data_IF_998968556426
#
_entry.id   IF_998968556426
#
_cell.length_a   1.000
_cell.length_b   1.000
_cell.length_c   1.000
_cell.angle_alpha   90.00
_cell.angle_beta   90.00
_cell.angle_gamma   90.00
#
_symmetry.space_group_name_H-M   'P 1'
#
loop_
_entity.id
_entity.type
_entity.pdbx_description
1 polymer ?
#
# COMPACT_ATOMS: atom_id res chain seq x y z
N UNK A 1 -8.29 -29.54 6.46
CA UNK A 1 -8.32 -28.63 5.52
C UNK A 1 -6.97 -27.46 5.45
N UNK A 2 -6.19 -27.92 4.02
CA UNK A 2 -5.26 -27.00 3.93
C UNK A 2 -6.08 -26.04 3.58
N UNK A 3 -5.85 -24.34 4.52
CA UNK A 3 -6.11 -23.38 3.93
C UNK A 3 -4.74 -22.78 3.03
N UNK A 4 -4.55 -23.40 1.60
CA UNK A 4 -3.65 -22.57 0.65
C UNK A 4 -4.45 -20.84 0.87
N UNK A 5 -3.54 -20.25 1.34
CA UNK A 5 -3.95 -18.74 0.96
C UNK A 5 -3.45 -18.30 -0.34
N UNK A 6 -4.23 -17.32 -0.96
CA UNK A 6 -4.31 -17.37 -2.70
C UNK A 6 -3.43 -16.63 -2.58
N UNK A 7 -2.38 -16.51 -3.52
CA UNK A 7 -1.61 -15.41 -4.03
C UNK A 7 -2.21 -15.17 -5.41
N UNK A 8 -1.73 -13.82 -5.47
CA UNK A 8 -2.39 -13.14 -6.81
C UNK A 8 -1.52 -13.28 -8.38
N UNK A 9 -1.89 -13.71 -9.00
CA UNK A 9 -1.19 -13.48 -10.80
C UNK A 9 -0.81 -11.82 -10.72
N UNK A 10 0.62 -12.18 -10.80
CA UNK A 10 1.51 -10.62 -11.21
C UNK A 10 2.30 -10.72 -12.35
N UNK A 11 2.74 -9.98 -12.75
CA UNK A 11 3.61 -10.26 -14.04
C UNK A 11 5.55 -10.36 -13.23
N UNK A 12 5.74 -10.65 -12.05
CA UNK A 12 7.11 -11.72 -11.55
C UNK A 12 6.55 -12.02 -10.04
N UNK A 13 7.76 -12.88 -9.89
CA UNK A 13 7.54 -13.91 -8.50
C UNK A 13 7.28 -13.04 -7.40
N UNK A 14 5.80 -13.15 -6.69
CA UNK A 14 5.76 -13.03 -5.48
C UNK A 14 4.96 -13.86 -4.40
N UNK A 15 5.68 -14.50 -3.71
CA UNK A 15 4.98 -15.75 -2.75
C UNK A 15 4.19 -15.06 -2.05
N UNK A 16 3.71 -13.42 -1.57
CA UNK A 16 2.83 -13.63 -0.37
C UNK A 16 1.15 -13.11 -1.18
N UNK A 17 0.58 -14.37 -0.44
CA UNK A 17 -0.54 -14.18 -0.46
C UNK A 17 -1.50 -13.22 0.19
N UNK A 18 -2.32 -12.94 -0.41
CA UNK A 18 -3.52 -11.94 -0.07
C UNK A 18 -4.52 -12.55 1.17
N UNK A 19 -4.30 -11.15 1.83
CA UNK A 19 -4.90 -10.96 3.25
C UNK A 19 -3.81 -11.92 4.14
N UNK A 20 -3.21 -12.34 3.81
CA UNK A 20 -1.90 -12.87 5.05
C UNK A 20 -1.41 -11.31 5.50
N UNK A 21 -0.87 -11.14 6.64
CA UNK A 21 0.00 -10.19 7.33
C UNK A 21 1.32 -10.19 7.28
N UNK A 22 1.94 -9.48 6.98
CA UNK A 22 3.31 -9.09 6.36
C UNK A 22 4.22 -7.63 7.21
N UNK A 23 5.12 -7.59 7.62
CA UNK A 23 6.20 -6.74 8.66
C UNK A 23 6.82 -6.24 6.80
N UNK A 24 7.33 -4.58 7.53
CA UNK A 24 7.76 -3.72 6.31
C UNK A 24 9.41 -4.77 5.87
N UNK A 25 10.15 -5.43 6.65
CA UNK A 25 11.35 -5.82 6.32
C UNK A 25 10.85 -7.56 5.90
N UNK A 26 9.68 -7.90 5.83
CA UNK A 26 9.04 -9.30 5.15
C UNK A 26 8.78 -8.67 3.70
N UNK A 27 8.30 -7.78 3.52
CA UNK A 27 7.71 -7.02 2.16
C UNK A 27 9.14 -6.58 1.22
N UNK A 28 9.84 -6.11 1.96
CA UNK A 28 10.99 -5.87 1.08
C UNK A 28 12.11 -6.64 0.78
N UNK A 29 12.14 -8.03 1.66
CA UNK A 29 12.96 -9.07 1.39
C UNK A 29 12.13 -9.88 0.19
N UNK A 30 11.03 -9.98 0.02
CA UNK A 30 10.40 -10.98 -0.79
C UNK A 30 11.02 -9.84 -2.40
N UNK A 31 11.10 -8.45 -2.35
CA UNK A 31 11.08 -7.66 -3.40
C UNK A 31 13.12 -7.78 -3.29
N UNK A 32 14.01 -8.86 -2.66
CA UNK A 32 15.25 -7.95 -2.82
C UNK A 32 16.25 -7.17 -2.49
N UNK A 33 14.48 -6.27 -2.05
CA UNK A 33 16.04 -5.42 -1.00
C UNK A 33 15.74 -4.99 0.20
N UNK A 34 15.52 -6.09 1.53
CA UNK A 34 15.85 -6.33 2.59
C UNK A 34 16.86 -7.78 2.71
N UNK A 35 18.13 -7.55 2.80
CA UNK A 35 19.08 -8.83 3.38
C UNK A 35 19.87 -8.77 4.13
N UNK A 36 21.00 -9.98 4.13
CA UNK A 36 21.51 -9.90 5.73
C UNK A 36 22.61 -9.13 5.58
N UNK A 37 22.69 -8.29 4.60
CA UNK A 37 23.69 -6.67 3.96
C UNK A 37 22.93 -5.21 4.42
N UNK A 38 21.48 -5.20 4.31
CA UNK A 38 20.86 -3.93 3.96
C UNK A 38 19.77 -4.37 4.95
N UNK A 39 19.29 -2.99 5.51
CA UNK A 39 17.90 -3.01 6.00
C UNK A 39 16.96 -2.62 4.81
N UNK A 40 17.27 -2.50 3.09
CA UNK A 40 16.65 -1.94 3.02
C UNK A 40 16.00 -0.44 2.52
N UNK A 41 15.16 -0.20 2.15
CA UNK A 41 14.52 1.12 1.98
C UNK A 41 13.78 1.51 3.38
N UNK A 42 14.28 3.10 3.43
CA UNK A 42 14.07 3.56 4.33
C UNK A 42 12.90 4.80 4.33
N UNK A 43 11.95 5.16 4.51
CA UNK A 43 10.97 5.82 4.21
C UNK A 43 9.40 5.76 4.63
N UNK A 44 8.16 6.79 5.08
CA UNK A 44 7.05 6.54 5.50
C UNK A 44 6.15 6.53 3.97
N UNK A 45 5.41 5.05 3.76
CA UNK A 45 4.24 4.72 2.76
C UNK A 45 4.63 4.26 2.00
N UNK A 46 5.35 4.81 1.13
CA UNK A 46 5.76 3.45 -0.15
C UNK A 46 7.34 3.03 -0.43
N UNK A 47 7.05 2.29 -1.06
CA UNK A 47 8.21 0.93 -1.70
C UNK A 47 8.41 1.14 -3.01
N UNK A 48 9.33 1.67 -3.38
CA UNK A 48 9.39 1.60 -5.32
C UNK A 48 10.49 0.55 -5.60
N UNK A 49 10.58 -0.44 -5.93
CA UNK A 49 10.88 -1.51 -6.78
C UNK A 49 11.21 -1.40 -8.37
N UNK A 50 12.01 -0.58 -8.89
CA UNK A 50 12.28 -0.75 -10.12
C UNK A 50 12.41 -1.54 -11.04
N UNK A 51 13.11 -3.01 -10.38
CA UNK A 51 14.20 -3.60 -11.03
C UNK A 51 12.76 -4.35 -11.52
N UNK A 52 11.79 -4.50 -10.71
CA UNK A 52 10.16 -4.95 -11.16
C UNK A 52 9.52 -3.86 -11.71
N UNK A 53 9.54 -3.15 -11.52
CA UNK A 53 8.32 -1.80 -11.47
C UNK A 53 7.42 -2.18 -10.85
N UNK A 54 7.37 -2.19 -9.92
CA UNK A 54 6.29 -2.42 -8.21
C UNK A 54 6.75 -1.35 -7.32
N UNK A 55 5.28 -0.31 -6.92
CA UNK A 55 5.47 -0.09 -5.75
C UNK A 55 4.30 -0.55 -5.14
N UNK A 56 5.01 -0.46 -3.87
CA UNK A 56 4.10 -1.29 -2.65
C UNK A 56 3.59 0.60 -1.66
N UNK A 57 2.33 0.19 -1.64
CA UNK A 57 1.78 1.04 -0.82
C UNK A 57 1.56 0.85 0.36
N UNK A 58 2.10 1.62 1.14
CA UNK A 58 1.90 0.81 3.21
C UNK A 58 0.63 1.85 3.78
N UNK A 59 -0.28 1.32 3.45
CA UNK A 59 -1.30 2.24 4.10
C UNK A 59 -2.14 2.00 5.60
N UNK A 60 -1.93 3.43 6.60
CA UNK A 60 -2.74 3.00 7.71
C UNK A 60 -3.82 3.82 7.76
N UNK A 61 -4.97 3.33 7.89
CA UNK A 61 -6.37 3.86 8.12
C UNK A 61 -6.60 4.78 9.42
N UNK A 62 -6.21 4.25 10.16
CA UNK A 62 -6.34 5.15 11.61
C UNK A 62 -4.96 5.71 12.16
N UNK A 63 -4.65 6.94 11.84
CA UNK A 63 -3.77 7.89 11.94
C UNK A 63 -4.07 8.83 13.20
N UNK A 64 -3.00 8.90 14.38
CA UNK A 64 -3.11 9.51 15.44
C UNK A 64 -1.73 10.45 15.55
N UNK A 65 -1.96 11.31 15.94
CA UNK A 65 -0.99 12.47 16.03
C UNK A 65 0.17 11.96 16.82
N UNK A 66 0.19 11.19 18.07
CA UNK A 66 1.22 10.61 18.85
C UNK A 66 2.08 9.81 17.71
N UNK A 67 1.44 9.16 16.34
CA UNK A 67 1.97 8.17 15.80
C UNK A 67 2.62 8.64 14.11
N UNK A 68 2.15 10.06 13.76
CA UNK A 68 2.12 10.49 12.84
C UNK A 68 2.57 12.03 13.00
N UNK A 69 3.52 12.71 12.09
CA UNK A 69 3.19 14.30 12.41
C UNK A 69 2.01 14.67 11.14
N UNK A 70 1.98 16.08 11.06
CA UNK A 70 0.90 16.42 10.91
C UNK A 70 1.35 16.72 8.92
N UNK A 71 2.25 16.26 8.67
CA UNK A 71 3.08 16.29 7.11
C UNK A 71 2.80 15.01 6.51
N UNK A 72 2.41 14.05 7.45
CA UNK A 72 1.89 12.53 7.03
C UNK A 72 0.81 12.04 7.48
N UNK A 73 -0.39 12.98 7.37
CA UNK A 73 -1.86 12.78 8.17
C UNK A 73 -2.22 12.66 6.59
N UNK A 74 -2.05 12.10 5.98
CA UNK A 74 -2.75 11.60 4.93
C UNK A 74 -3.96 11.39 4.03
N UNK A 75 -5.21 11.36 4.10
CA UNK A 75 -6.68 10.82 3.57
C UNK A 75 -6.32 9.60 2.92
N UNK A 76 -5.78 8.30 3.97
CA UNK A 76 -6.66 6.92 3.32
C UNK A 76 -7.59 6.34 3.83
N UNK A 77 -8.53 6.11 3.16
CA UNK A 77 -9.42 5.32 3.41
C UNK A 77 -10.42 4.40 2.82
N UNK A 78 -10.83 3.52 2.62
CA UNK A 78 -11.80 2.38 2.24
C UNK A 78 -12.79 3.34 1.63
N UNK A 79 -13.32 3.34 0.81
CA UNK A 79 -14.56 3.93 0.11
C UNK A 79 -15.85 2.80 -0.13
N UNK A 80 -15.20 1.73 -0.59
CA UNK A 80 -16.10 0.19 -0.43
C UNK A 80 -14.79 -1.17 -0.02
N UNK A 81 -15.32 -1.94 -0.09
CA UNK A 81 -14.20 -3.11 -0.04
C UNK A 81 -13.76 -3.23 -1.26
N UNK A 82 -13.78 -2.67 -2.74
CA UNK A 82 -13.02 -2.96 -3.55
C UNK A 82 -12.56 -1.46 -3.80
N UNK A 83 -12.47 -0.18 -3.23
CA UNK A 83 -12.37 0.80 -3.75
C UNK A 83 -11.82 1.52 -2.47
N UNK A 84 -10.40 1.67 -2.77
CA UNK A 84 -9.72 2.79 -1.68
C UNK A 84 -9.01 3.89 -2.07
N UNK A 85 -9.13 5.34 -1.29
CA UNK A 85 -8.88 6.58 -1.15
C UNK A 85 -7.20 6.55 -1.04
N UNK A 86 -6.04 6.85 -1.58
CA UNK A 86 -4.98 7.27 -0.79
C UNK A 86 -4.18 8.35 -1.72
N UNK A 87 -3.81 9.09 -0.78
CA UNK A 87 -2.62 10.24 -0.98
C UNK A 87 -1.40 9.86 -1.20
N UNK A 88 -0.54 10.49 -2.17
CA UNK A 88 0.94 10.65 -2.20
C UNK A 88 1.54 11.12 -1.17
N UNK A 89 2.51 11.36 -1.01
CA UNK A 89 3.67 11.70 -0.31
C UNK A 89 3.69 13.09 -0.37
N UNK A 90 4.19 13.99 0.49
CA UNK A 90 3.84 15.60 -0.03
C UNK A 90 5.26 16.16 -0.93
N UNK A 91 6.20 15.29 -1.12
CA UNK A 91 7.13 15.62 -2.06
C UNK A 91 6.79 14.97 -3.40
N UNK A 92 5.61 14.23 -3.41
CA UNK A 92 5.21 13.35 -4.65
C UNK A 92 4.61 14.27 -5.73
N UNK A 93 5.08 14.56 -6.43
CA UNK A 93 4.11 15.79 -7.49
C UNK A 93 3.75 14.96 -8.52
N UNK A 94 2.48 15.22 -9.28
CA UNK A 94 2.34 14.37 -10.50
C UNK A 94 3.23 14.88 -11.77
N UNK A 95 3.99 15.75 -12.03
CA UNK A 95 5.19 16.17 -13.15
C UNK A 95 6.33 15.43 -12.50
N UNK A 96 7.01 14.66 -11.24
CA UNK A 96 7.68 13.78 -10.83
C UNK A 96 7.54 13.07 -11.67
N UNK A 97 8.76 11.88 -11.80
CA UNK A 97 8.89 10.62 -12.42
C UNK A 97 7.78 9.52 -11.60
N UNK A 98 8.04 9.67 -9.67
CA UNK A 98 7.13 8.66 -9.28
C UNK A 98 5.83 9.04 -9.40
N UNK A 99 5.23 10.25 -9.29
CA UNK A 99 4.05 10.87 -9.51
C UNK A 99 3.35 10.26 -11.06
N UNK A 100 3.83 10.31 -11.98
CA UNK A 100 3.65 9.66 -13.68
C UNK A 100 4.08 8.35 -13.37
N UNK A 101 4.55 7.66 -12.64
CA UNK A 101 4.42 5.93 -12.50
C UNK A 101 3.43 5.61 -11.54
N UNK A 102 3.13 6.53 -10.96
CA UNK A 102 1.48 6.09 -10.43
C UNK A 102 0.37 6.41 -11.09
N UNK A 103 0.43 7.38 -11.69
CA UNK A 103 -0.82 8.27 -12.49
C UNK A 103 -0.80 7.15 -14.13
N UNK A 104 -0.09 6.58 -14.74
CA UNK A 104 0.36 6.02 -15.86
C UNK A 104 0.62 4.62 -15.74
N UNK A 105 0.61 4.01 -14.28
CA UNK A 105 1.11 2.65 -13.82
C UNK A 105 0.76 2.10 -15.37
N UNK A 106 -0.34 1.57 -15.62
CA UNK A 106 -0.54 0.28 -16.48
C UNK A 106 0.43 1.07 -17.95
N UNK A 107 0.29 2.33 -18.30
CA UNK A 107 0.82 2.14 -19.26
C UNK A 107 2.65 1.66 -19.50
N UNK A 108 2.96 1.97 -17.97
CA UNK A 108 4.36 2.12 -17.81
C UNK A 108 4.40 0.66 -17.59
N UNK A 109 3.59 -0.09 -17.23
CA UNK A 109 3.95 -1.92 -16.73
C UNK A 109 4.33 -1.89 -15.58
N UNK A 110 3.92 -0.68 -14.45
CA UNK A 110 4.38 -0.73 -13.19
C UNK A 110 2.91 -1.20 -12.30
N UNK A 111 3.21 -2.00 -11.74
CA UNK A 111 2.39 -3.25 -11.04
C UNK A 111 2.12 -2.12 -9.86
N UNK A 112 1.09 -2.08 -9.09
CA UNK A 112 1.01 -1.07 -7.71
C UNK A 112 0.17 -1.59 -6.78
N UNK A 113 1.01 -2.45 -6.10
CA UNK A 113 0.14 -3.26 -4.71
C UNK A 113 -0.04 -2.81 -3.26
N UNK A 114 -0.93 -2.97 -2.36
CA UNK A 114 -1.43 -2.93 -1.43
C UNK A 114 -1.95 -3.27 -0.03
N UNK A 115 -0.57 -2.83 0.82
CA UNK A 115 -0.73 -3.37 2.28
C UNK A 115 -1.44 -2.33 3.18
N UNK A 116 -2.37 -2.77 3.94
CA UNK A 116 -3.00 -1.92 4.76
C UNK A 116 -2.80 -2.21 6.11
N UNK A 117 -3.15 -1.78 7.13
CA UNK A 117 -3.31 -2.09 8.80
C UNK A 117 -4.35 -0.74 9.45
N UNK A 118 -4.97 -1.20 9.95
CA UNK A 118 -5.79 -0.68 11.01
C UNK A 118 -4.87 0.71 11.28
N UNK A 119 -4.39 0.57 12.75
CA UNK A 119 -3.33 1.21 13.34
C UNK A 119 -1.77 0.80 12.62
N UNK A 120 -1.04 1.94 14.00
CA UNK A 120 0.82 1.67 13.47
C UNK A 120 1.20 0.57 14.54
N UNK A 121 0.33 0.99 16.01
CA UNK A 121 1.11 0.11 16.80
C UNK A 121 -0.29 -0.44 17.78
N UNK A 122 -0.23 -1.47 18.18
CA UNK A 122 -1.45 -2.23 19.08
C UNK A 122 -0.39 -2.61 20.29
N UNK A 123 -0.85 -2.67 21.18
CA UNK A 123 -0.25 -2.70 22.92
C UNK A 123 1.69 -2.66 22.85
N UNK A 124 2.04 -1.46 22.03
CA UNK A 124 3.23 -1.47 21.50
C UNK A 124 4.22 -1.55 20.90
N UNK A 125 3.58 -2.89 20.29
CA UNK A 125 4.37 -3.19 19.17
C UNK A 125 4.05 -2.83 18.02
N UNK A 126 4.58 -2.74 16.67
CA UNK A 126 4.37 -2.63 15.47
C UNK A 126 3.29 -3.32 14.94
N UNK A 127 2.12 -3.21 14.21
CA UNK A 127 0.79 -3.93 13.86
C UNK A 127 1.43 -3.88 12.57
N UNK A 128 1.90 -5.37 11.81
CA UNK A 128 2.05 -6.06 10.60
C UNK A 128 0.78 -5.59 9.48
N UNK A 129 1.20 -5.11 7.94
CA UNK A 129 0.30 -4.83 6.78
C UNK A 129 -0.14 -6.12 6.33
N UNK A 130 -1.60 -6.14 6.27
CA UNK A 130 -2.25 -6.98 5.47
C UNK A 130 -2.38 -6.75 3.93
N UNK A 131 -1.29 -7.67 3.20
CA UNK A 131 -1.80 -7.62 1.71
C UNK A 131 -3.10 -7.41 1.39
N UNK A 132 -3.09 -6.78 0.46
CA UNK A 132 -4.59 -6.70 -0.20
C UNK A 132 -4.78 -7.11 -1.76
N UNK A 133 -3.41 -7.02 -2.17
CA UNK A 133 -3.18 -6.99 -3.68
C UNK A 133 -2.99 -6.23 -4.52
N UNK A 134 -2.85 -6.52 -6.12
CA UNK A 134 -2.44 -5.34 -6.86
C UNK A 134 -3.72 -4.27 -6.96
N UNK A 135 -3.52 -3.13 -7.60
CA UNK A 135 -4.69 -2.33 -7.99
C UNK A 135 -4.74 -1.77 -9.17
N UNK A 136 -5.74 -1.51 -10.00
CA UNK A 136 -5.55 -0.45 -10.83
C UNK A 136 -6.64 0.93 -10.53
N UNK A 137 -5.44 2.37 -11.30
CA UNK A 137 -6.02 3.22 -10.91
C UNK A 137 -7.44 3.63 -11.59
N UNK A 138 -8.69 4.41 -10.59
CA UNK A 138 -10.19 4.40 -11.25
C UNK A 138 -9.67 6.12 -12.09
N UNK A 139 -9.70 6.89 -10.79
CA UNK A 139 -9.70 8.24 -10.89
C UNK A 139 -7.89 8.56 -9.92
N UNK A 140 -7.17 10.12 -10.75
CA UNK A 140 -6.66 11.02 -9.98
C UNK A 140 -7.21 12.36 -9.65
N UNK A 141 -6.69 13.36 -9.03
CA UNK A 141 -6.51 14.96 -8.44
C UNK A 141 -5.77 15.45 -7.87
N UNK A 142 -5.85 16.88 -7.88
CA UNK A 142 -4.55 17.31 -7.03
C UNK A 142 -3.21 16.83 -7.30
N UNK A 143 -2.21 18.06 -7.51
CA UNK A 143 -1.32 18.34 -7.88
C UNK A 143 0.04 17.61 -6.91
N UNK A 144 -0.44 18.14 -5.24
CA UNK A 144 0.74 17.50 -4.51
C UNK A 144 -0.43 17.86 -2.72
N UNK A 145 -0.99 16.69 -1.89
CA UNK A 145 -0.53 15.68 -2.63
C UNK A 145 -1.46 15.04 -3.80
N UNK A 146 -1.18 14.26 -4.43
CA UNK A 146 -2.05 13.26 -5.13
C UNK A 146 -3.08 12.44 -4.73
N UNK A 147 -4.00 12.47 -4.84
CA UNK A 147 -5.34 11.97 -4.36
C UNK A 147 -6.05 10.78 -5.97
N UNK A 148 -5.11 9.90 -5.16
CA UNK A 148 -6.20 8.58 -6.18
C UNK A 148 -7.19 7.71 -5.70
N UNK A 149 -7.99 7.29 -6.44
CA UNK A 149 -8.91 6.43 -5.94
C UNK A 149 -8.39 5.04 -6.88
N UNK A 150 -8.35 4.25 -6.12
CA UNK A 150 -7.58 3.15 -6.32
C UNK A 150 -8.69 1.71 -6.45
N UNK A 151 -8.96 1.02 -7.27
CA UNK A 151 -9.69 -0.48 -7.40
C UNK A 151 -9.10 -1.47 -7.16
N UNK A 152 -9.43 -2.28 -6.16
CA UNK A 152 -8.53 -3.58 -5.47
C UNK A 152 -9.23 -4.46 -6.32
N UNK A 153 -8.15 -5.15 -6.75
CA UNK A 153 -8.06 -6.16 -7.78
C UNK A 153 -9.45 -7.65 -7.27
N UNK A 154 -8.84 -7.71 -5.35
CA UNK A 154 -9.36 -8.38 -4.82
C UNK A 154 -10.34 -7.62 -3.53
N UNK A 155 -11.57 -7.93 -3.27
CA UNK A 155 -12.13 -7.32 -1.98
C UNK A 155 -11.53 -7.13 -1.00
N UNK A 156 -11.18 -5.88 -0.30
CA UNK A 156 -10.93 -6.41 1.29
C UNK A 156 -11.45 -7.40 2.41
N UNK A 157 -11.11 -7.76 3.12
CA UNK A 157 -11.61 -8.25 4.38
C UNK A 157 -12.68 -7.89 4.54
N UNK A 158 -13.80 -8.06 5.32
CA UNK A 158 -15.10 -7.60 5.64
C UNK A 158 -14.57 -6.76 6.72
N UNK A 159 -14.19 -7.49 8.08
CA UNK A 159 -14.28 -6.63 9.07
C UNK A 159 -13.00 -5.67 8.88
N UNK A 160 -12.02 -5.54 7.92
CA UNK A 160 -10.80 -4.47 8.15
C UNK A 160 -11.83 -3.43 7.60
N UNK A 161 -12.79 -3.77 6.54
CA UNK A 161 -13.76 -2.56 5.77
C UNK A 161 -14.64 -1.92 6.83
N UNK A 162 -15.43 -2.75 7.72
CA UNK A 162 -16.09 -2.19 8.22
C UNK A 162 -15.43 -1.10 9.72
N UNK A 163 -13.91 -1.98 10.19
CA UNK A 163 -13.37 -1.05 11.22
C UNK A 163 -13.31 0.32 10.59
N UNK A 164 -12.79 0.45 9.51
CA UNK A 164 -12.21 1.10 8.90
C UNK A 164 -12.91 2.37 8.22
N UNK A 165 -14.12 2.10 7.62
CA UNK A 165 -14.97 2.88 6.80
C UNK A 165 -15.23 3.93 7.33
N UNK A 166 -15.26 5.29 6.49
CA UNK A 166 -15.25 6.88 7.22
C UNK A 166 -17.06 6.94 7.16
N UNK A 167 -17.38 7.67 8.45
CA UNK A 167 -19.16 7.56 9.28
C UNK A 167 -19.69 6.55 9.86
N UNK A 168 -18.53 5.20 10.84
CA UNK A 168 -19.05 4.27 11.43
C UNK A 168 -19.40 5.15 12.70
#
# INVERSE_FOLDING_TARGET
TEVSGQIPELPFACPLELHSRYGGKEIQAVFGKATLETSGQTGVGVFHFPEVKAYVLLVTFQKTEKEFSPSTMYADYPISRELLHWESQANTAQHHSDGQNLIHHRQWDYTILVFARDQKKRNGVTVPFTYLGPVERVSYESERPIKMVWRLRYPMPVEMFEDNRRGG
#
